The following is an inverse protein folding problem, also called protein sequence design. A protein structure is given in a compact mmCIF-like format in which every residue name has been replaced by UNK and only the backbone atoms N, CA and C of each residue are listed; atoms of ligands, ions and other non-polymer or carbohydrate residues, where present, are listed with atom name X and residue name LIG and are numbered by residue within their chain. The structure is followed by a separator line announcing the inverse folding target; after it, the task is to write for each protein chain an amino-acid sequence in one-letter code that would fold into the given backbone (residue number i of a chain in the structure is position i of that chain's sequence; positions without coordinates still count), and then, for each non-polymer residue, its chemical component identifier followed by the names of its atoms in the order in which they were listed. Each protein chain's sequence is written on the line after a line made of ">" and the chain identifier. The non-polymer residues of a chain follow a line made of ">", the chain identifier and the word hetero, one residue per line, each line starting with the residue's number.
data_IF_752001270396
#
_entry.id   IF_752001270396
#
_cell.length_a   1.000
_cell.length_b   1.000
_cell.length_c   1.000
_cell.angle_alpha   90.00
_cell.angle_beta   90.00
_cell.angle_gamma   90.00
#
_symmetry.space_group_name_H-M   'P 1'
#
loop_
_entity.id
_entity.type
_entity.pdbx_description
1 polymer ?
#
# COMPACT_ATOMS: atom_id res chain seq x y z
N UNK A 1 -27.19 10.04 -16.79
CA UNK A 1 -27.25 8.70 -17.33
C UNK A 1 -27.36 7.82 -16.62
N UNK A 2 -28.00 6.87 -16.83
CA UNK A 2 -28.05 5.21 -16.23
C UNK A 2 -26.68 4.65 -15.76
N UNK A 3 -25.67 5.00 -16.91
CA UNK A 3 -24.52 4.36 -16.64
C UNK A 3 -23.37 5.35 -15.27
N UNK A 4 -23.40 6.67 -15.22
CA UNK A 4 -22.97 7.53 -14.41
C UNK A 4 -23.08 6.98 -12.70
N UNK A 5 -24.76 6.42 -12.83
CA UNK A 5 -25.26 6.31 -11.36
C UNK A 5 -24.43 4.68 -10.71
N UNK A 6 -24.28 3.77 -11.77
CA UNK A 6 -23.86 2.51 -11.52
C UNK A 6 -22.23 2.74 -10.45
N UNK A 7 -21.39 3.61 -11.30
CA UNK A 7 -19.96 3.93 -10.90
C UNK A 7 -19.35 4.50 -10.10
N UNK A 8 -20.69 5.39 -9.47
CA UNK A 8 -20.55 5.94 -7.98
C UNK A 8 -20.62 5.27 -6.52
N UNK A 9 -21.47 4.06 -7.19
CA UNK A 9 -22.17 2.85 -6.18
C UNK A 9 -20.91 2.31 -6.14
N UNK A 10 -20.05 1.42 -7.33
CA UNK A 10 -18.49 0.81 -6.82
C UNK A 10 -18.22 1.02 -5.93
N UNK A 11 -17.43 2.38 -6.34
CA UNK A 11 -16.30 2.82 -5.53
C UNK A 11 -17.13 3.32 -4.24
N UNK A 12 -18.03 3.62 -3.90
CA UNK A 12 -19.04 3.63 -2.21
C UNK A 12 -18.78 2.57 -1.65
N UNK A 13 -19.21 1.17 -2.60
CA UNK A 13 -18.69 0.15 -1.79
C UNK A 13 -17.58 -0.18 -1.38
N UNK A 14 -16.44 0.05 -2.51
CA UNK A 14 -15.71 -0.74 -2.09
C UNK A 14 -14.52 0.21 -1.36
N UNK A 15 -14.85 1.50 -1.06
CA UNK A 15 -14.17 2.57 0.20
C UNK A 15 -15.00 1.98 1.67
N UNK A 16 -16.09 1.44 1.76
CA UNK A 16 -16.93 1.07 2.72
C UNK A 16 -16.86 -0.14 3.03
N UNK A 17 -16.25 -0.77 2.50
CA UNK A 17 -15.67 -2.33 2.76
C UNK A 17 -14.24 -2.15 3.43
N UNK A 18 -13.42 -1.29 2.62
CA UNK A 18 -12.20 -1.44 3.39
C UNK A 18 -12.17 -0.60 4.73
N UNK A 19 -12.97 0.49 4.79
CA UNK A 19 -13.56 0.95 6.70
C UNK A 19 -13.83 -0.15 7.18
N UNK A 20 -15.60 -0.77 7.40
CA UNK A 20 -15.54 -1.79 7.67
C UNK A 20 -14.85 -2.64 8.35
N UNK A 21 -13.99 -3.19 6.95
CA UNK A 21 -12.75 -4.15 7.43
C UNK A 21 -11.65 -4.03 8.15
N UNK A 22 -11.44 -1.76 8.35
CA UNK A 22 -10.45 -1.86 9.52
C UNK A 22 -11.29 -1.70 11.12
N UNK A 23 -12.71 -1.17 10.56
CA UNK A 23 -13.63 -1.40 11.83
C UNK A 23 -13.41 -2.57 12.65
N UNK A 24 -13.92 -3.50 11.52
CA UNK A 24 -13.74 -4.94 12.52
C UNK A 24 -12.57 -5.27 12.75
N UNK A 25 -11.56 -5.40 12.28
CA UNK A 25 -10.24 -6.15 12.36
C UNK A 25 -9.90 -4.90 13.77
N UNK A 26 -10.10 -3.97 13.97
CA UNK A 26 -9.51 -2.45 14.62
C UNK A 26 -8.27 -2.75 14.20
N UNK A 27 -7.63 -2.54 13.35
CA UNK A 27 -6.33 -2.45 12.69
C UNK A 27 -6.66 -1.62 11.04
N UNK A 28 -5.25 -1.17 10.95
CA UNK A 28 -4.99 -0.69 9.52
C UNK A 28 -3.66 -1.11 9.20
N UNK A 29 -3.75 -2.17 9.27
CA UNK A 29 -2.39 -2.76 9.13
C UNK A 29 -1.83 -3.18 7.92
N UNK A 30 -1.02 -2.58 6.93
CA UNK A 30 -0.76 -3.40 5.81
C UNK A 30 0.58 -4.35 5.80
N UNK A 31 0.72 -5.42 5.37
CA UNK A 31 1.65 -6.11 5.88
C UNK A 31 2.63 -6.40 4.40
N UNK A 32 3.72 -6.10 4.18
CA UNK A 32 4.56 -5.86 3.27
C UNK A 32 5.39 -7.46 3.07
N UNK A 33 5.31 -7.78 1.93
CA UNK A 33 5.80 -8.91 1.67
C UNK A 33 7.06 -8.77 0.39
N UNK A 34 8.23 -8.08 1.11
CA UNK A 34 9.33 -8.06 0.18
C UNK A 34 10.80 -9.30 0.80
N UNK A 35 10.21 -10.58 0.12
CA UNK A 35 10.88 -11.51 0.63
C UNK A 35 12.40 -11.12 -0.01
N UNK A 36 13.83 -11.11 1.05
CA UNK A 36 14.90 -11.61 0.81
C UNK A 36 15.58 -12.40 1.05
N UNK A 37 15.79 -13.60 0.15
CA UNK A 37 16.19 -14.89 -0.14
C UNK A 37 17.40 -14.98 1.69
N UNK A 38 18.15 -14.01 1.26
CA UNK A 38 19.61 -13.95 2.55
C UNK A 38 18.97 -13.70 4.03
N UNK A 39 17.97 -13.26 3.92
CA UNK A 39 17.14 -12.88 5.01
C UNK A 39 16.00 -14.11 5.75
N UNK A 40 15.59 -14.69 5.16
CA UNK A 40 14.61 -15.94 4.93
C UNK A 40 14.98 -17.01 6.13
N UNK A 41 14.09 -17.93 6.97
CA UNK A 41 14.59 -18.59 8.06
C UNK A 41 15.35 -19.49 7.00
N UNK A 42 16.33 -20.23 7.13
CA UNK A 42 17.52 -20.80 6.72
C UNK A 42 16.68 -22.53 6.51
N UNK A 43 15.81 -22.86 7.35
CA UNK A 43 15.12 -24.23 6.84
C UNK A 43 13.77 -24.35 6.15
N UNK A 44 13.81 -23.36 5.75
CA UNK A 44 12.62 -22.98 4.63
C UNK A 44 13.35 -23.19 3.07
N UNK A 45 14.69 -23.48 3.14
CA UNK A 45 15.59 -23.75 2.04
C UNK A 45 15.86 -22.38 1.14
N UNK A 46 15.99 -22.94 -0.40
CA UNK A 46 16.31 -21.49 -1.25
C UNK A 46 15.08 -21.45 -1.99
N UNK A 47 15.63 -20.05 -3.08
CA UNK A 47 14.62 -20.29 -4.03
C UNK A 47 12.60 -20.11 -4.08
N UNK A 48 11.86 -19.88 -5.40
CA UNK A 48 10.89 -19.69 -5.59
C UNK A 48 9.97 -20.30 -4.96
N UNK A 49 10.16 -21.81 -4.26
CA UNK A 49 9.27 -22.23 -3.05
C UNK A 49 9.37 -22.25 -2.14
N UNK A 50 10.53 -21.62 -1.39
CA UNK A 50 11.21 -21.35 -0.33
C UNK A 50 10.41 -19.49 -0.26
N UNK A 51 10.38 -19.15 -1.21
CA UNK A 51 9.62 -17.62 -0.64
C UNK A 51 8.19 -17.96 -0.64
N UNK A 52 7.94 -18.57 -1.49
CA UNK A 52 5.80 -18.80 -1.55
C UNK A 52 5.99 -19.44 -0.37
N UNK A 53 6.62 -20.14 0.26
CA UNK A 53 6.02 -20.79 1.67
C UNK A 53 6.31 -20.09 3.19
N UNK A 54 7.48 -18.77 2.75
CA UNK A 54 7.71 -17.86 3.65
C UNK A 54 6.31 -17.15 3.81
N UNK A 55 5.77 -16.80 2.37
CA UNK A 55 4.88 -15.91 2.43
C UNK A 55 3.52 -16.34 3.05
N UNK A 56 3.44 -17.57 2.65
CA UNK A 56 1.86 -18.39 3.12
C UNK A 56 1.93 -18.43 4.60
N UNK A 57 3.24 -18.45 5.21
CA UNK A 57 3.50 -18.52 6.45
C UNK A 57 2.89 -17.52 7.17
N UNK A 58 3.31 -16.37 6.83
CA UNK A 58 3.60 -14.99 6.65
C UNK A 58 2.00 -14.60 7.20
N UNK A 59 0.87 -14.40 5.68
CA UNK A 59 -0.58 -14.87 5.52
C UNK A 59 -1.07 -15.13 6.53
N UNK A 60 -0.48 -16.51 6.44
CA UNK A 60 -2.14 -17.32 7.94
C UNK A 60 -1.45 -17.05 8.72
N UNK A 61 -0.61 -16.72 9.31
CA UNK A 61 -0.26 -15.92 10.82
C UNK A 61 -0.60 -14.77 11.27
N UNK A 62 -1.21 -13.99 10.09
CA UNK A 62 -1.54 -12.24 10.12
C UNK A 62 -3.08 -11.94 9.68
N UNK A 63 -3.46 -12.91 8.89
CA UNK A 63 -4.73 -12.62 8.11
C UNK A 63 -5.97 -12.29 9.19
N UNK A 64 -5.93 -12.15 10.11
CA UNK A 64 -6.88 -11.95 11.04
C UNK A 64 -6.94 -10.48 11.59
N UNK A 65 -5.29 -10.10 11.36
CA UNK A 65 -4.87 -9.03 11.95
C UNK A 65 -4.64 -7.57 11.20
N UNK A 66 -4.11 -7.57 9.69
CA UNK A 66 -4.28 -7.35 8.37
C UNK A 66 -5.46 -6.74 7.80
N UNK A 67 -5.24 -5.64 7.57
CA UNK A 67 -6.43 -5.45 6.14
C UNK A 67 -5.84 -5.22 4.99
N UNK A 68 -4.46 -5.15 4.90
CA UNK A 68 -3.66 -5.31 3.22
C UNK A 68 -2.63 -5.67 3.53
N UNK A 69 -2.60 -6.77 2.33
CA UNK A 69 -0.95 -7.00 1.80
C UNK A 69 -0.19 -6.09 0.61
N UNK A 70 0.54 -6.07 1.03
CA UNK A 70 1.36 -5.94 0.00
C UNK A 70 2.79 -6.68 -0.89
N UNK A 71 2.79 -7.30 -1.76
CA UNK A 71 3.73 -7.71 -2.63
C UNK A 71 4.72 -6.76 -2.98
N UNK A 72 5.76 -6.40 -2.81
CA UNK A 72 7.21 -6.14 -3.47
C UNK A 72 7.56 -6.37 -4.80
N UNK A 73 6.91 -5.96 -6.19
CA UNK A 73 6.58 -7.07 -7.41
C UNK A 73 8.68 -6.93 -7.79
N UNK A 74 9.09 -6.25 -7.15
CA UNK A 74 10.67 -6.00 -7.40
C UNK A 74 11.28 -7.61 -7.18
N UNK A 75 10.98 -7.89 -5.98
CA UNK A 75 11.99 -8.98 -4.92
C UNK A 75 11.39 -10.54 -5.85
N UNK A 76 10.32 -10.58 -6.81
CA UNK A 76 10.05 -11.29 -7.61
C UNK A 76 10.47 -11.40 -8.85
N UNK A 77 10.54 -10.33 -9.35
CA UNK A 77 11.32 -10.02 -10.77
C UNK A 77 12.57 -10.27 -10.62
N UNK A 78 13.12 -10.56 -9.68
CA UNK A 78 14.67 -10.73 -9.30
C UNK A 78 14.52 -12.37 -9.14
N UNK A 79 13.81 -12.93 -9.04
CA UNK A 79 13.61 -14.13 -9.36
C UNK A 79 13.46 -15.20 -10.63
N UNK A 80 13.44 -14.09 -11.90
CA UNK A 80 13.29 -14.19 -12.87
C UNK A 80 11.67 -15.11 -13.78
N UNK A 81 11.48 -16.07 -14.07
CA UNK A 81 10.47 -16.48 -14.71
C UNK A 81 9.72 -16.99 -13.53
N UNK A 82 10.06 -17.74 -12.90
CA UNK A 82 9.47 -18.70 -11.59
C UNK A 82 8.88 -17.47 -11.00
N UNK A 83 9.75 -16.49 -10.73
CA UNK A 83 8.92 -15.54 -9.78
C UNK A 83 8.07 -14.44 -10.42
N UNK A 84 7.73 -14.38 -11.19
CA UNK A 84 5.87 -14.13 -11.40
C UNK A 84 4.59 -15.19 -11.29
N UNK A 85 5.77 -16.84 -11.13
CA UNK A 85 4.62 -17.88 -10.50
C UNK A 85 4.04 -17.69 -9.11
N UNK A 86 5.48 -17.43 -8.64
CA UNK A 86 5.50 -16.80 -7.18
C UNK A 86 4.49 -15.86 -7.02
N UNK A 87 4.45 -14.66 -7.57
CA UNK A 87 3.77 -13.29 -6.73
C UNK A 87 2.23 -13.93 -6.99
N UNK A 88 2.27 -14.45 -8.38
CA UNK A 88 0.60 -14.77 -8.50
C UNK A 88 0.01 -16.04 -7.20
N UNK A 89 0.81 -16.59 -6.79
CA UNK A 89 0.54 -17.62 -6.03
C UNK A 89 0.47 -17.13 -4.18
N UNK A 90 1.45 -15.99 -4.62
CA UNK A 90 1.41 -14.87 -3.29
C UNK A 90 0.11 -14.57 -2.89
N UNK A 91 -0.52 -13.36 -4.07
CA UNK A 91 -1.44 -12.94 -4.54
C UNK A 91 -2.91 -13.47 -4.02
N UNK A 92 -3.17 -14.78 -4.89
CA UNK A 92 -4.40 -15.79 -4.54
C UNK A 92 -4.07 -16.58 -3.10
N UNK A 93 -2.83 -16.28 -2.26
CA UNK A 93 -2.61 -16.83 -0.89
C UNK A 93 -3.69 -15.75 0.24
N UNK A 94 -3.56 -14.53 -0.23
CA UNK A 94 -4.46 -13.33 0.09
C UNK A 94 -5.73 -13.68 0.53
N UNK A 95 -6.40 -13.89 1.22
CA UNK A 95 -7.83 -13.79 1.85
C UNK A 95 -8.58 -12.95 1.35
N UNK A 96 -10.14 -13.14 1.30
CA UNK A 96 -10.96 -12.28 0.67
C UNK A 96 -11.06 -11.85 1.93
N UNK A 97 -11.54 -10.13 1.86
CA UNK A 97 -11.83 -9.09 2.94
C UNK A 97 -10.10 -8.12 3.16
N UNK A 98 -8.99 -9.06 2.61
CA UNK A 98 -8.02 -7.84 2.86
C UNK A 98 -7.21 -7.89 1.31
N UNK A 99 -7.22 -6.25 1.44
CA UNK A 99 -6.77 -5.73 0.27
C UNK A 99 -5.03 -6.19 -0.33
N UNK A 100 -5.62 -6.57 -1.17
CA UNK A 100 -4.11 -6.86 -2.67
C UNK A 100 -3.74 -6.04 -3.02
N UNK A 101 -2.18 -5.51 -2.67
CA UNK A 101 -1.89 -4.54 -3.43
C UNK A 101 -0.18 -4.78 -4.08
N UNK A 102 -0.07 -4.70 -5.47
CA UNK A 102 0.60 -4.81 -6.18
C UNK A 102 2.03 -3.63 -6.20
N UNK A 103 2.45 -3.45 -5.04
CA UNK A 103 3.69 -2.77 -5.08
C UNK A 103 4.90 -2.54 -6.40
N UNK A 104 4.27 -1.99 -7.47
CA UNK A 104 5.26 -2.15 -8.65
C UNK A 104 5.43 -1.32 -9.03
N UNK A 105 5.03 0.19 -8.94
CA UNK A 105 5.83 1.91 -8.78
C UNK A 105 5.69 1.42 -10.90
N UNK A 106 4.31 0.93 -11.18
CA UNK A 106 4.72 1.34 -12.81
C UNK A 106 4.54 2.90 -13.02
N UNK A 107 5.30 3.41 -14.67
CA UNK A 107 4.88 4.85 -14.92
C UNK A 107 5.23 4.55 -16.40
N UNK A 108 4.17 4.65 -17.57
CA UNK A 108 4.58 4.37 -18.64
C UNK A 108 2.81 5.14 -19.20
N UNK A 109 3.16 5.57 -20.75
CA UNK A 109 1.88 6.32 -21.21
C UNK A 109 1.38 5.43 -21.85
N UNK A 110 -0.21 5.77 -22.41
CA UNK A 110 -1.15 5.36 -23.64
C UNK A 110 -1.41 3.49 -23.65
N UNK A 111 -1.27 2.91 -24.51
CA UNK A 111 -0.91 1.27 -24.77
C UNK A 111 -0.75 0.76 -23.53
N UNK A 112 0.93 1.02 -23.23
CA UNK A 112 1.90 0.30 -22.18
C UNK A 112 1.53 0.10 -20.90
N UNK A 113 1.23 2.26 -20.74
CA UNK A 113 0.66 1.69 -19.10
C UNK A 113 -0.83 1.22 -19.28
N UNK A 114 -1.88 0.84 -19.84
CA UNK A 114 -3.16 -0.09 -19.84
C UNK A 114 -2.30 -1.76 -19.76
N UNK A 115 -1.16 -2.28 -20.51
CA UNK A 115 -0.99 -3.55 -20.48
C UNK A 115 -0.31 -3.81 -19.27
N UNK A 116 0.41 -2.97 -18.18
CA UNK A 116 0.76 -2.60 -16.70
C UNK A 116 -0.66 -2.61 -15.80
N UNK A 117 -1.53 -2.08 -16.18
CA UNK A 117 -3.15 -1.86 -15.59
C UNK A 117 -3.12 -3.66 -15.41
N UNK A 118 -3.41 -4.07 -16.82
CA UNK A 118 -3.95 -5.47 -17.20
C UNK A 118 -3.27 -6.44 -16.22
N UNK A 119 -2.01 -6.43 -16.46
CA UNK A 119 -0.97 -7.15 -15.68
C UNK A 119 -1.06 -7.13 -13.97
N UNK A 120 -1.42 -5.93 -13.78
CA UNK A 120 -1.61 -5.89 -11.83
C UNK A 120 -3.37 -6.33 -11.42
N UNK A 121 -4.37 -6.03 -12.30
CA UNK A 121 -5.52 -6.13 -12.31
C UNK A 121 -6.01 -7.58 -12.09
N UNK A 122 -5.53 -7.92 -13.82
CA UNK A 122 -6.63 -9.43 -13.95
C UNK A 122 -5.55 -10.17 -13.83
N UNK A 123 -4.30 -10.18 -14.38
CA UNK A 123 -3.19 -11.55 -14.21
C UNK A 123 -2.72 -11.56 -13.06
N UNK A 124 -2.23 -10.89 -11.89
CA UNK A 124 -1.74 -10.59 -10.47
C UNK A 124 -3.06 -10.89 -9.73
N UNK A 125 -4.64 -10.40 -9.86
CA UNK A 125 -5.47 -9.90 -9.26
C UNK A 125 -5.36 -9.30 -8.02
N UNK A 126 -4.57 -8.38 -8.66
CA UNK A 126 -4.54 -7.17 -7.75
C UNK A 126 -6.15 -6.19 -7.44
N UNK A 127 -6.17 -5.70 -5.75
CA UNK A 127 -7.19 -4.78 -6.23
C UNK A 127 -6.58 -3.44 -5.98
N UNK A 128 -5.44 -3.20 -5.67
CA UNK A 128 -4.72 -1.66 -6.04
C UNK A 128 -3.23 -2.49 -6.46
N UNK A 129 -2.60 -1.17 -7.20
CA UNK A 129 -1.30 -1.27 -7.53
C UNK A 129 -0.58 0.35 -7.63
N UNK A 130 0.73 0.17 -6.95
CA UNK A 130 1.32 1.51 -6.96
C UNK A 130 1.34 2.07 -8.59
N UNK A 131 1.73 3.21 -8.73
CA UNK A 131 2.19 4.45 -9.81
C UNK A 131 2.73 5.59 -9.84
N UNK A 132 3.86 5.82 -10.42
CA UNK A 132 4.61 6.85 -10.76
C UNK A 132 3.68 7.92 -11.47
N UNK A 133 3.64 9.24 -10.68
CA UNK A 133 3.06 10.21 -11.51
C UNK A 133 4.48 10.75 -12.25
N UNK A 134 4.95 11.09 -12.58
CA UNK A 134 6.20 11.59 -13.00
C UNK A 134 5.77 11.99 -14.76
N UNK A 135 5.09 11.37 -15.56
CA UNK A 135 4.82 11.34 -16.81
C UNK A 135 3.72 11.76 -16.97
N UNK A 136 2.89 12.08 -15.74
CA UNK A 136 1.60 12.59 -15.77
C UNK A 136 0.36 12.00 -16.30
N UNK A 137 -0.83 12.52 -16.40
CA UNK A 137 -2.59 12.51 -16.80
C UNK A 137 -1.88 10.88 -17.75
N UNK A 138 -1.44 10.72 -18.72
CA UNK A 138 -1.71 9.99 -19.55
C UNK A 138 -0.53 8.44 -18.60
N UNK A 139 0.02 8.51 -17.70
CA UNK A 139 0.34 7.27 -17.20
C UNK A 139 -0.80 6.87 -16.06
N UNK A 140 -1.27 7.86 -15.32
CA UNK A 140 -2.67 7.28 -14.42
C UNK A 140 -3.67 7.29 -14.43
N UNK A 141 -4.09 7.43 -15.50
CA UNK A 141 -5.01 7.60 -15.95
C UNK A 141 -5.91 5.97 -16.64
N UNK A 142 -5.15 5.68 -17.58
CA UNK A 142 -5.23 3.99 -17.68
C UNK A 142 -5.36 2.91 -16.68
N UNK A 143 -5.15 3.54 -15.69
CA UNK A 143 -5.03 2.69 -14.36
C UNK A 143 -6.51 2.64 -13.52
N UNK A 144 -6.85 4.20 -13.57
CA UNK A 144 -7.90 4.63 -13.20
C UNK A 144 -9.21 4.13 -13.74
N UNK A 145 -9.13 3.71 -15.19
CA UNK A 145 -9.98 2.75 -16.15
C UNK A 145 -10.72 1.70 -15.51
N UNK A 146 -10.32 1.12 -14.82
CA UNK A 146 -10.81 0.01 -13.50
C UNK A 146 -11.23 0.28 -12.33
N UNK A 147 -12.90 0.25 -12.67
CA UNK A 147 -13.55 0.77 -12.32
C UNK A 147 -13.50 0.69 -10.65
N UNK A 148 -13.31 -1.30 -10.46
CA UNK A 148 -13.19 -1.77 -9.30
C UNK A 148 -12.03 -2.30 -8.15
N UNK A 149 -10.99 -1.12 -9.07
CA UNK A 149 -9.69 -1.03 -8.44
C UNK A 149 -8.97 0.20 -7.67
N UNK A 150 -7.88 0.52 -7.16
CA UNK A 150 -7.15 1.47 -6.15
C UNK A 150 -5.77 1.70 -7.47
N UNK A 151 -5.67 2.97 -7.16
CA UNK A 151 -4.48 3.61 -7.82
C UNK A 151 -3.88 4.68 -6.62
N UNK A 152 -2.51 3.89 -6.47
CA UNK A 152 -1.77 4.31 -5.10
C UNK A 152 -0.67 5.27 -5.86
N UNK A 153 -0.75 6.15 -6.12
CA UNK A 153 0.12 7.44 -6.70
C UNK A 153 1.08 7.29 -6.03
N UNK A 154 2.44 7.63 -6.21
CA UNK A 154 3.72 7.95 -5.16
C UNK A 154 3.02 9.78 -4.79
N UNK A 155 3.49 10.00 -4.10
CA UNK A 155 3.55 11.58 -3.99
C UNK A 155 4.76 12.10 -2.86
N UNK A 156 4.81 11.60 -1.29
CA UNK A 156 6.01 12.30 -0.40
C UNK A 156 6.40 10.95 -0.19
N UNK A 157 7.56 10.79 -0.69
CA UNK A 157 8.31 9.71 -0.34
C UNK A 157 9.30 9.77 0.98
N UNK A 158 10.13 8.50 1.53
CA UNK A 158 10.90 8.73 3.05
C UNK A 158 12.55 8.48 2.69
N UNK A 159 12.59 7.80 1.21
CA UNK A 159 14.11 8.07 0.72
C UNK A 159 15.21 9.70 0.59
N UNK A 160 15.98 9.47 0.99
CA UNK A 160 16.88 10.94 0.86
C UNK A 160 17.15 11.56 -0.43
N UNK A 161 16.74 10.62 -1.29
CA UNK A 161 16.51 11.32 -2.91
C UNK A 161 15.34 11.83 -2.86
N UNK A 162 14.22 12.03 -2.08
CA UNK A 162 12.88 12.57 -2.43
C UNK A 162 13.00 14.35 -2.92
N UNK A 163 14.04 14.70 -2.10
CA UNK A 163 14.34 16.12 -2.02
C UNK A 163 14.90 16.19 -3.50
N UNK A 164 15.67 15.42 -4.47
CA UNK A 164 15.84 15.82 -5.48
C UNK A 164 14.83 16.14 -6.67
N UNK A 165 13.41 15.64 -6.26
CA UNK A 165 12.74 16.27 -7.05
C UNK A 165 11.49 16.44 -6.15
N UNK A 166 10.66 15.51 -5.25
CA UNK A 166 9.45 15.55 -5.01
C UNK A 166 9.11 16.87 -4.14
N UNK A 167 10.42 17.03 -3.10
CA UNK A 167 10.08 18.04 -2.31
C UNK A 167 10.96 19.82 -3.12
N UNK A 168 11.68 19.39 -3.81
CA UNK A 168 11.53 20.52 -4.72
C UNK A 168 10.07 21.41 -5.33
N UNK A 169 10.44 22.79 -5.36
CA UNK A 169 9.80 23.73 -5.84
C UNK A 169 10.43 25.11 -6.51
N UNK A 170 10.28 24.81 -7.39
CA UNK A 170 11.13 25.83 -8.80
C UNK A 170 10.32 27.22 -8.33
N UNK A 171 12.27 28.09 -7.76
CA UNK A 171 12.42 29.38 -7.02
C UNK A 171 11.59 29.82 -6.00
N UNK A 172 11.39 28.31 -5.08
CA UNK A 172 10.29 28.94 -3.79
C UNK A 172 9.07 28.50 -3.85
N UNK A 173 8.80 27.90 -4.95
CA UNK A 173 7.34 27.74 -5.09
C UNK A 173 6.73 26.17 -4.37
N UNK A 174 5.82 25.96 -5.07
CA UNK A 174 5.23 24.93 -4.61
C UNK A 174 5.97 23.57 -5.00
N UNK A 175 6.03 22.43 -4.05
CA UNK A 175 6.70 21.24 -4.15
C UNK A 175 6.23 20.51 -5.09
N UNK A 176 6.49 19.86 -5.37
CA UNK A 176 6.42 18.53 -6.48
C UNK A 176 5.01 18.16 -6.20
N UNK A 177 5.41 17.32 -4.88
CA UNK A 177 4.45 16.38 -4.19
C UNK A 177 2.56 17.10 -4.36
N UNK A 178 2.78 18.29 -3.69
CA UNK A 178 1.72 18.87 -3.30
C UNK A 178 1.18 19.41 -4.44
N UNK A 179 1.69 19.38 -6.26
CA UNK A 179 1.43 19.31 -6.92
C UNK A 179 0.87 18.30 -8.17
N UNK A 180 1.50 16.74 -7.29
CA UNK A 180 0.73 15.50 -7.65
C UNK A 180 -0.20 15.66 -7.19
N UNK A 181 -0.90 15.75 -5.89
CA UNK A 181 -2.05 15.89 -4.86
C UNK A 181 -3.32 16.54 -5.86
N UNK A 182 -2.55 17.98 -5.99
CA UNK A 182 -3.81 18.69 -6.49
C UNK A 182 -4.27 18.54 -8.12
N UNK A 183 -2.47 18.03 -8.87
CA UNK A 183 -3.25 17.41 -10.51
C UNK A 183 -4.27 16.41 -10.63
N UNK A 184 -3.70 15.51 -9.59
CA UNK A 184 -4.18 13.83 -10.10
C UNK A 184 -5.68 14.04 -9.29
N UNK A 185 -5.72 15.10 -8.08
CA UNK A 185 -7.67 14.70 -7.61
C UNK A 185 -8.51 15.36 -9.03
N UNK A 186 -7.64 15.93 -10.11
CA UNK A 186 -8.72 16.57 -11.37
C UNK A 186 -8.86 15.60 -12.52
N UNK A 187 -8.09 14.23 -12.14
CA UNK A 187 -8.30 12.94 -13.19
C UNK A 187 -9.92 12.13 -13.39
N UNK A 188 -10.20 11.99 -13.85
CA UNK A 188 -11.52 11.35 -14.41
C UNK A 188 -11.10 10.01 -13.67
N UNK A 189 -12.20 9.72 -12.26
CA UNK A 189 -11.51 8.39 -11.56
C UNK A 189 -10.68 8.63 -10.75
N UNK A 190 -10.36 10.17 -10.37
CA UNK A 190 -9.84 10.30 -9.23
C UNK A 190 -10.24 9.89 -7.56
N UNK A 191 -11.50 9.38 -7.42
CA UNK A 191 -11.70 9.11 -6.31
C UNK A 191 -11.61 8.04 -5.96
N UNK A 192 -10.59 6.90 -7.02
CA UNK A 192 -10.38 5.62 -6.85
C UNK A 192 -8.66 5.68 -6.40
N UNK A 193 -7.88 6.87 -6.00
CA UNK A 193 -6.39 7.04 -5.86
C UNK A 193 -6.46 7.24 -4.63
N UNK A 194 -5.54 6.59 -3.91
CA UNK A 194 -4.47 6.76 -2.75
C UNK A 194 -3.13 7.14 -3.59
N UNK A 195 -2.27 7.60 -1.87
CA UNK A 195 -1.59 8.31 -2.09
C UNK A 195 -0.43 7.53 -1.02
N UNK A 196 0.80 7.58 -1.68
CA UNK A 196 1.93 6.70 -0.91
C UNK A 196 2.69 7.98 -0.26
N UNK A 197 2.64 8.24 1.09
CA UNK A 197 3.27 9.04 1.87
C UNK A 197 4.06 8.73 3.16
N UNK A 198 5.28 9.08 3.22
CA UNK A 198 6.33 8.40 4.14
C UNK A 198 6.01 8.78 5.52
N UNK A 199 6.17 8.00 6.74
CA UNK A 199 5.68 8.62 8.06
C UNK A 199 6.84 8.95 8.75
N UNK A 200 8.26 9.09 8.12
CA UNK A 200 9.23 9.68 8.96
C UNK A 200 9.17 11.33 9.13
N UNK A 201 8.57 11.67 8.48
CA UNK A 201 8.25 13.48 8.66
C UNK A 201 6.60 13.56 8.70
N UNK A 202 6.55 14.21 10.07
CA UNK A 202 4.87 13.72 10.08
C UNK A 202 4.05 15.50 10.11
N UNK A 203 5.19 16.39 9.60
CA UNK A 203 4.65 17.56 9.24
C UNK A 203 4.36 17.60 7.33
N UNK A 204 4.88 16.08 6.74
CA UNK A 204 4.35 16.32 5.93
C UNK A 204 2.91 15.49 5.37
N UNK A 205 3.29 14.68 6.08
CA UNK A 205 1.61 13.55 6.28
C UNK A 205 0.31 14.51 6.82
N UNK A 206 0.51 15.64 7.59
CA UNK A 206 0.07 16.79 8.14
C UNK A 206 -0.59 17.67 6.78
N UNK A 207 0.41 18.11 5.84
CA UNK A 207 -0.22 19.05 4.49
C UNK A 207 -0.52 17.83 3.14
N UNK A 208 -0.12 16.85 3.33
CA UNK A 208 -0.87 15.82 2.45
C UNK A 208 -2.52 15.61 3.01
N UNK A 209 -2.59 15.22 3.96
CA UNK A 209 -3.66 15.28 4.81
C UNK A 209 -4.78 16.30 4.57
N UNK A 210 -4.03 17.75 4.72
CA UNK A 210 -4.92 18.85 4.25
C UNK A 210 -5.36 18.91 2.97
N UNK A 211 -4.60 18.76 2.06
CA UNK A 211 -5.10 18.66 0.51
C UNK A 211 -5.57 17.65 -0.03
N UNK A 212 -5.72 16.39 0.50
CA UNK A 212 -6.43 15.43 0.35
C UNK A 212 -6.95 14.68 1.59
N UNK A 213 -8.11 15.38 1.93
CA UNK A 213 -9.17 14.85 3.37
C UNK A 213 -9.40 13.90 3.13
N UNK A 214 -9.60 13.52 2.46
CA UNK A 214 -10.78 12.20 2.19
C UNK A 214 -10.14 10.87 1.04
N UNK A 215 -8.94 10.85 0.95
CA UNK A 215 -8.20 10.00 0.60
C UNK A 215 -7.38 8.87 1.84
N UNK A 216 -7.66 7.58 1.21
CA UNK A 216 -6.21 6.64 1.72
C UNK A 216 -5.08 6.97 1.66
N UNK A 217 -3.88 6.91 3.03
CA UNK A 217 -2.86 6.90 1.99
C UNK A 217 -2.22 5.97 3.03
N UNK A 218 -1.09 4.97 2.07
CA UNK A 218 -0.51 4.07 2.55
C UNK A 218 0.80 4.31 2.96
N UNK A 219 1.27 4.58 4.19
CA UNK A 219 2.49 5.38 4.94
C UNK A 219 3.34 3.75 5.22
N UNK A 220 4.47 3.63 4.46
CA UNK A 220 5.63 3.40 4.87
C UNK A 220 6.67 3.86 5.40
N UNK A 221 7.41 3.13 6.53
CA UNK A 221 8.36 3.65 7.01
C UNK A 221 8.37 3.55 8.34
N UNK A 222 6.87 3.63 9.36
CA UNK A 222 6.61 2.97 10.43
C UNK A 222 7.45 1.64 11.38
N UNK A 223 8.48 2.08 12.32
CA UNK A 223 9.60 1.08 12.97
C UNK A 223 10.90 0.95 12.42
N UNK A 224 10.64 0.68 11.69
CA UNK A 224 12.02 0.22 10.62
C UNK A 224 13.39 1.69 10.30
N UNK A 225 12.09 2.88 9.71
CA UNK A 225 12.23 4.03 9.14
C UNK A 225 12.70 4.82 10.01
N UNK A 226 12.22 4.45 11.71
CA UNK A 226 12.38 5.39 12.66
C UNK A 226 10.76 6.27 12.79
N UNK A 227 9.43 6.52 11.88
CA UNK A 227 8.67 6.84 12.32
C UNK A 227 8.10 5.85 13.17
N UNK A 228 6.97 6.94 14.09
CA UNK A 228 6.21 5.93 15.01
C UNK A 228 4.74 6.29 14.82
N UNK A 229 4.00 5.35 15.23
CA UNK A 229 2.63 5.21 15.02
C UNK A 229 1.63 5.90 15.49
N UNK A 230 1.58 6.43 16.63
CA UNK A 230 1.36 7.77 17.03
C UNK A 230 1.24 9.38 16.51
N UNK A 231 2.69 9.22 15.74
CA UNK A 231 2.86 10.50 15.03
C UNK A 231 2.24 10.48 13.64
N UNK A 232 2.19 9.64 13.15
CA UNK A 232 1.49 9.23 11.87
C UNK A 232 -0.14 9.44 12.48
N UNK A 233 -0.68 8.92 12.93
CA UNK A 233 -2.11 8.83 13.48
C UNK A 233 -2.53 10.46 13.78
N UNK A 234 -1.63 11.04 14.93
CA UNK A 234 -1.93 12.45 14.68
C UNK A 234 -1.61 13.23 13.88
N UNK A 235 -0.91 13.07 12.76
CA UNK A 235 -0.84 14.01 11.36
C UNK A 235 -1.61 13.82 10.07
N UNK A 236 -1.41 12.30 10.12
CA UNK A 236 -2.87 11.72 8.86
C UNK A 236 -4.05 11.25 9.40
N UNK A 237 -4.51 11.60 10.58
CA UNK A 237 -6.01 10.90 10.84
C UNK A 237 -7.59 11.86 9.76
N UNK A 238 -8.21 10.85 9.30
CA UNK A 238 -9.37 11.07 8.76
C UNK A 238 -10.62 10.43 9.28
N UNK A 239 -11.17 10.86 9.93
CA UNK A 239 -12.74 10.31 10.79
C UNK A 239 -13.58 9.69 9.95
N UNK A 240 -13.76 10.63 8.81
CA UNK A 240 -14.80 10.04 7.68
C UNK A 240 -14.59 8.57 6.96
N UNK A 241 -12.63 8.26 7.41
CA UNK A 241 -12.00 7.29 6.24
C UNK A 241 -11.68 5.80 7.73
N UNK A 242 -12.57 5.86 9.03
CA UNK A 242 -11.96 5.38 10.16
C UNK A 242 -10.07 5.34 9.65
N UNK A 243 -9.89 7.03 10.24
CA UNK A 243 -8.52 6.48 10.62
C UNK A 243 -7.88 7.16 8.96
N UNK A 244 -8.59 6.26 7.59
CA UNK A 244 -7.47 7.16 6.33
C UNK A 244 -6.44 6.53 5.97
N UNK A 245 -6.03 5.64 7.37
CA UNK A 245 -4.36 5.28 6.89
C UNK A 245 -4.36 3.80 6.39
N UNK A 246 -3.02 3.45 5.94
CA UNK A 246 -2.61 1.76 5.54
C UNK A 246 -1.31 1.76 5.94
N UNK A 247 -0.98 1.55 7.48
CA UNK A 247 0.11 1.91 7.86
C UNK A 247 1.30 0.36 7.38
N UNK A 248 1.80 0.49 6.25
CA UNK A 248 2.76 -0.38 5.83
C UNK A 248 3.85 -1.02 6.49
N UNK A 249 4.19 -2.08 6.82
CA UNK A 249 5.01 -2.97 7.84
C UNK A 249 5.42 -4.07 7.40
N UNK A 250 7.02 -4.31 6.95
CA UNK A 250 7.69 -4.86 5.95
C UNK A 250 8.36 -5.70 7.30
N UNK A 251 9.74 -5.18 7.11
CA UNK A 251 11.24 -5.94 7.30
C UNK A 251 10.94 -6.47 8.69
N UNK A 252 10.33 -5.58 9.62
CA UNK A 252 10.31 -5.64 11.23
C UNK A 252 9.11 -6.91 11.54
N UNK A 253 8.08 -6.63 10.71
CA UNK A 253 7.42 -8.24 10.96
C UNK A 253 7.76 -9.54 10.75
N UNK A 254 7.88 -9.07 9.14
CA UNK A 254 9.06 -10.27 8.16
C UNK A 254 10.11 -11.37 9.01
N UNK A 255 11.24 -10.02 9.35
CA UNK A 255 11.84 -11.07 10.19
C UNK A 255 12.31 -10.49 11.50
N UNK A 256 10.89 -10.77 12.20
CA UNK A 256 10.84 -10.55 13.64
C UNK A 256 11.82 -12.24 14.31
N UNK A 257 11.80 -12.94 13.60
CA UNK A 257 12.73 -13.77 14.13
C UNK A 257 13.58 -14.90 13.17
N UNK A 258 14.17 -15.14 13.25
CA UNK A 258 15.09 -16.14 11.73
C UNK A 258 15.14 -17.81 12.01
N UNK A 259 14.19 -17.99 12.93
CA UNK A 259 14.12 -19.86 13.73
C UNK A 259 12.95 -20.04 12.97
N UNK A 260 12.64 -21.55 13.10
CA UNK A 260 11.42 -21.94 12.76
C UNK A 260 9.83 -21.07 13.84
N UNK A 261 10.48 -20.50 14.21
CA UNK A 261 9.06 -19.72 14.99
C UNK A 261 8.91 -18.18 14.22
N UNK A 262 9.36 -18.50 13.02
CA UNK A 262 9.47 -16.95 12.12
C UNK A 262 8.12 -16.20 12.54
N UNK A 263 6.71 -17.14 11.47
CA UNK A 263 5.60 -16.66 11.72
C UNK A 263 4.77 -16.42 12.94
N UNK A 264 5.35 -16.89 14.13
CA UNK A 264 4.57 -16.53 15.02
C UNK A 264 5.01 -15.22 15.67
N UNK A 265 6.24 -15.23 15.71
CA UNK A 265 7.16 -13.69 15.99
C UNK A 265 6.25 -12.85 15.06
N UNK A 266 6.07 -12.84 13.84
CA UNK A 266 5.89 -12.44 12.97
C UNK A 266 4.06 -12.13 13.24
N UNK A 267 3.41 -12.65 13.67
CA UNK A 267 2.27 -12.44 14.09
C UNK A 267 2.03 -11.61 15.77
N UNK A 268 2.85 -11.74 16.32
CA UNK A 268 3.34 -11.20 17.68
C UNK A 268 3.33 -9.86 17.48
N UNK A 269 4.21 -10.00 16.50
CA UNK A 269 4.70 -8.01 15.94
C UNK A 269 3.23 -7.87 15.81
N UNK A 270 2.35 -8.16 14.44
CA UNK A 270 1.37 -8.21 13.86
C UNK A 270 0.34 -7.46 14.87
N UNK A 271 -0.02 -8.26 16.26
CA UNK A 271 -0.73 -7.73 16.85
C UNK A 271 -0.28 -7.05 18.11
N UNK A 272 0.95 -6.71 18.53
CA UNK A 272 1.12 -5.57 19.05
C UNK A 272 0.80 -4.22 17.92
N UNK A 273 1.10 -3.97 16.79
CA UNK A 273 0.87 -3.60 15.71
C UNK A 273 -0.67 -3.16 16.02
N UNK A 274 -1.58 -3.95 15.57
CA UNK A 274 -3.21 -4.12 15.98
C UNK A 274 -3.98 -3.21 17.09
N UNK A 275 -2.90 -4.10 18.11
CA UNK A 275 -3.26 -3.41 19.62
C UNK A 275 -3.58 -1.73 19.85
N UNK A 276 -2.18 -1.11 19.13
CA UNK A 276 -1.89 -0.14 18.93
C UNK A 276 -2.51 0.58 18.14
N UNK A 277 -3.22 0.11 17.32
CA UNK A 277 -4.27 0.53 16.16
C UNK A 277 -5.19 0.60 16.84
N UNK A 278 -6.11 -0.24 17.42
CA UNK A 278 -6.92 -0.51 17.78
C UNK A 278 -7.39 1.03 19.14
N UNK A 279 -6.32 1.31 20.12
CA UNK A 279 -6.14 2.30 20.67
C UNK A 279 -6.62 3.74 20.29
N UNK A 280 -5.84 4.26 18.78
CA UNK A 280 -6.05 5.02 18.26
C UNK A 280 -7.52 5.25 17.40
N UNK A 281 -8.29 3.95 16.86
CA UNK A 281 -9.12 3.80 16.44
C UNK A 281 -10.46 4.06 17.87
N UNK A 282 -10.18 3.84 18.97
CA UNK A 282 -11.06 3.86 19.80
C UNK A 282 -10.93 5.01 20.43
N UNK A 283 -10.17 6.26 19.82
CA UNK A 283 -9.83 7.38 20.56
C UNK A 283 -10.83 8.28 19.88
N UNK A 284 -11.34 7.77 18.84
CA UNK A 284 -12.41 8.79 17.48
C UNK A 284 -12.29 10.22 17.69
N UNK A 285 -11.71 10.86 17.15
CA UNK A 285 -11.05 12.94 17.30
C UNK A 285 -12.39 13.17 16.84
#
# INVERSE_FOLDING_TARGET
>A
SPMSRGLGDVYKRQRQTLIDTIRQKQSFLCVGLDPDPDRMPAHLGSGPEAVLAFNRALIDATSDLAVAYKPNVAFYEALGAEGWDVLQQTMDAIPEGCLRIADAKRGDIGNTATRYARAAFEAWNADAVTVAPYMGRDSVEPFLAFEDKWTILLAATSNPGAEDFEFHGADGGQPLWRRVLEVSSTYAGANRLMYVVGATRPEWLAEVRAVVPERFLLVPGVGAQGGTLEAVCAAGWAESLAGGLLVNVGRSLMYASSGEDFAEAARAEALRLQQAMAVELAASR
#
